data_IF_399171624675
#
_entry.id   IF_399171624675
#
_cell.length_a   1.000
_cell.length_b   1.000
_cell.length_c   1.000
_cell.angle_alpha   90.00
_cell.angle_beta   90.00
_cell.angle_gamma   90.00
#
_symmetry.space_group_name_H-M   'P 1'
#
loop_
_entity.id
_entity.type
_entity.pdbx_description
1 polymer ?
#
# COMPACT_ATOMS: atom_id res chain seq x y z
N UNK A 1 6.51 20.77 4.19
CA UNK A 1 6.57 19.82 5.10
C UNK A 1 5.92 18.08 4.63
N UNK A 2 6.57 17.42 4.89
CA UNK A 2 6.06 16.12 4.19
C UNK A 2 5.82 15.10 6.27
N UNK A 3 4.58 14.45 5.38
CA UNK A 3 4.18 13.21 6.33
C UNK A 3 4.02 12.19 6.11
N UNK A 4 5.15 11.78 6.86
CA UNK A 4 6.21 10.20 7.06
C UNK A 4 5.61 9.28 7.80
N UNK A 5 5.00 9.32 9.31
CA UNK A 5 4.33 9.06 10.29
C UNK A 5 2.87 7.98 9.75
N UNK A 6 2.23 6.57 9.92
CA UNK A 6 1.52 6.16 9.82
C UNK A 6 1.20 5.42 11.00
N UNK A 7 -0.47 5.35 11.15
CA UNK A 7 -0.71 4.59 12.24
C UNK A 7 -0.76 5.67 14.11
N UNK A 8 -1.63 5.00 14.64
CA UNK A 8 -2.13 5.25 15.98
C UNK A 8 -1.43 4.99 17.21
N UNK A 9 -1.35 3.82 17.75
CA UNK A 9 -0.83 2.82 18.77
C UNK A 9 0.43 2.34 18.08
N UNK A 10 0.29 1.18 16.95
CA UNK A 10 1.22 1.35 16.30
C UNK A 10 1.53 2.03 15.30
N UNK A 11 2.65 2.34 15.29
CA UNK A 11 2.84 3.71 14.59
C UNK A 11 4.59 3.35 13.25
N UNK A 12 4.33 3.52 12.28
CA UNK A 12 5.39 3.71 11.15
C UNK A 12 5.42 5.04 10.62
N UNK A 13 6.93 5.18 11.24
CA UNK A 13 7.79 6.28 10.44
C UNK A 13 8.20 5.37 9.22
N UNK A 14 8.70 6.29 8.32
CA UNK A 14 8.79 5.43 6.49
C UNK A 14 10.16 6.90 6.57
N UNK A 15 11.44 6.70 5.65
CA UNK A 15 12.53 7.08 5.67
C UNK A 15 13.24 6.67 4.32
N UNK A 16 14.14 7.71 3.66
CA UNK A 16 15.05 6.98 2.43
C UNK A 16 14.37 7.47 1.59
N UNK A 17 15.80 7.13 0.39
CA UNK A 17 15.15 7.41 -1.33
C UNK A 17 14.87 6.61 -2.01
N UNK A 18 14.50 6.48 -3.39
CA UNK A 18 14.28 5.34 -3.95
C UNK A 18 15.79 5.31 -4.93
N UNK A 19 16.42 6.67 -4.25
CA UNK A 19 17.77 6.72 -5.13
C UNK A 19 18.88 6.83 -3.86
N UNK A 20 18.91 7.10 -2.49
CA UNK A 20 19.66 7.38 -2.09
C UNK A 20 20.41 5.94 -1.44
N UNK A 21 21.14 5.70 -0.23
CA UNK A 21 21.53 4.37 0.06
C UNK A 21 21.22 3.36 0.53
N UNK A 22 19.92 3.93 1.24
CA UNK A 22 19.24 3.03 1.79
C UNK A 22 17.55 3.35 1.79
N UNK A 23 16.72 2.36 2.15
CA UNK A 23 15.35 3.01 2.79
C UNK A 23 14.92 2.09 4.49
N UNK A 24 14.27 2.92 4.86
CA UNK A 24 14.11 2.07 6.37
C UNK A 24 12.90 2.51 7.14
N UNK A 25 12.28 2.14 8.09
CA UNK A 25 11.41 2.37 8.70
C UNK A 25 11.88 1.96 10.43
N UNK A 26 10.59 3.05 10.71
CA UNK A 26 10.66 2.78 12.71
C UNK A 26 9.66 2.15 12.99
N UNK A 27 9.03 1.39 13.53
CA UNK A 27 8.09 0.79 13.76
C UNK A 27 8.21 0.92 15.79
N UNK A 28 7.22 1.93 15.59
CA UNK A 28 6.53 2.38 17.47
C UNK A 28 5.68 1.67 18.27
N UNK A 29 4.88 1.26 19.37
CA UNK A 29 4.26 0.97 19.25
C UNK A 29 3.80 -0.40 19.53
N UNK A 30 4.93 -1.10 19.40
CA UNK A 30 4.93 -2.82 19.54
C UNK A 30 5.41 -3.25 20.81
N UNK A 31 4.47 -4.22 21.37
CA UNK A 31 4.39 -4.68 22.42
C UNK A 31 5.24 -5.52 22.63
N UNK A 32 6.32 -5.86 23.73
CA UNK A 32 7.52 -6.65 24.26
C UNK A 32 6.96 -7.89 23.88
N UNK A 33 7.96 -8.95 23.88
CA UNK A 33 7.90 -9.96 24.02
C UNK A 33 7.15 -10.91 22.31
N UNK A 34 7.02 -9.84 21.59
CA UNK A 34 6.94 -11.03 20.25
C UNK A 34 8.21 -11.39 19.09
N UNK A 35 8.00 -12.37 19.16
CA UNK A 35 8.99 -13.56 18.48
C UNK A 35 9.04 -13.03 16.94
N UNK A 36 10.08 -12.29 16.41
CA UNK A 36 10.17 -12.28 15.40
C UNK A 36 11.46 -12.78 14.81
N UNK A 37 11.24 -13.04 13.20
CA UNK A 37 12.77 -13.16 12.66
C UNK A 37 13.40 -12.30 11.27
N UNK A 38 14.07 -11.97 10.71
CA UNK A 38 14.33 -11.52 9.68
C UNK A 38 14.38 -12.18 8.20
N UNK A 39 14.03 -13.76 8.56
CA UNK A 39 13.63 -14.33 7.43
C UNK A 39 12.02 -14.49 7.40
N UNK A 40 11.40 -14.36 8.23
CA UNK A 40 9.80 -13.84 8.58
C UNK A 40 9.41 -13.22 7.90
N UNK A 41 10.26 -11.95 7.89
CA UNK A 41 10.10 -10.72 7.15
C UNK A 41 10.33 -10.47 6.15
N UNK A 42 11.20 -10.80 5.59
CA UNK A 42 12.33 -11.38 3.80
C UNK A 42 11.33 -12.65 3.07
N UNK A 43 10.31 -12.93 3.72
CA UNK A 43 9.90 -14.04 3.53
C UNK A 43 8.30 -12.85 2.52
N UNK A 44 7.81 -12.02 2.88
CA UNK A 44 7.09 -10.87 3.01
C UNK A 44 7.67 -10.09 1.46
N UNK A 45 9.00 -9.75 1.97
CA UNK A 45 9.73 -8.31 0.83
C UNK A 45 9.79 -9.46 -0.71
N UNK A 46 10.29 -11.15 -0.49
CA UNK A 46 10.35 -11.76 -1.68
C UNK A 46 9.48 -12.01 -2.37
N UNK A 47 7.90 -11.94 -1.77
CA UNK A 47 6.93 -11.68 -2.67
C UNK A 47 7.01 -10.39 -3.90
N UNK A 48 7.44 -9.64 -2.60
CA UNK A 48 6.83 -7.56 -3.49
C UNK A 48 8.36 -7.37 -4.11
N UNK A 49 9.09 -8.20 -4.38
CA UNK A 49 10.48 -7.30 -4.76
C UNK A 49 10.32 -7.55 -6.29
N UNK A 50 10.59 -6.15 -7.18
CA UNK A 50 10.88 -6.38 -8.12
C UNK A 50 11.69 -7.22 -8.95
N UNK A 51 10.65 -7.57 -10.37
CA UNK A 51 11.82 -8.30 -11.19
C UNK A 51 11.16 -10.07 -11.25
N UNK A 52 10.02 -10.44 -11.06
CA UNK A 52 9.36 -11.62 -9.98
C UNK A 52 8.88 -12.01 -11.80
N UNK A 53 8.13 -11.06 -12.84
CA UNK A 53 7.86 -11.65 -13.79
C UNK A 53 8.15 -10.68 -15.28
N UNK A 54 8.37 -11.13 -16.30
CA UNK A 54 8.50 -10.41 -17.77
C UNK A 54 7.58 -9.24 -18.02
N UNK A 55 6.38 -8.97 -17.14
CA UNK A 55 5.72 -7.27 -17.00
C UNK A 55 6.43 -6.41 -15.96
N UNK A 56 7.33 -7.21 -15.48
CA UNK A 56 7.28 -6.06 -13.83
C UNK A 56 8.71 -5.72 -14.49
N UNK A 57 9.44 -4.91 -13.62
CA UNK A 57 10.73 -3.65 -14.15
C UNK A 57 11.66 -4.85 -13.82
N UNK A 58 12.59 -4.32 -14.88
CA UNK A 58 13.80 -5.16 -14.86
C UNK A 58 14.69 -5.09 -13.59
N UNK A 59 14.46 -4.02 -12.60
CA UNK A 59 15.44 -3.53 -11.58
C UNK A 59 15.95 -4.72 -10.59
N UNK A 60 16.27 -5.27 -10.00
CA UNK A 60 16.93 -6.15 -9.55
C UNK A 60 16.98 -5.49 -7.78
N UNK A 61 16.47 -5.97 -7.02
CA UNK A 61 16.75 -5.05 -5.37
C UNK A 61 16.56 -6.57 -4.46
N UNK A 62 17.33 -7.00 -4.26
CA UNK A 62 17.19 -8.45 -3.40
C UNK A 62 16.42 -8.09 -2.04
N UNK A 63 16.33 -6.65 -1.51
CA UNK A 63 15.09 -6.05 -0.23
C UNK A 63 15.69 -6.79 1.09
N UNK A 64 17.03 -6.92 0.67
CA UNK A 64 17.65 -7.67 2.46
C UNK A 64 17.10 -6.87 3.04
N UNK A 65 16.11 -7.68 4.26
CA UNK A 65 16.30 -6.30 5.55
C UNK A 65 16.92 -6.88 6.40
N UNK A 66 16.95 -5.85 7.61
CA UNK A 66 18.36 -5.71 8.89
C UNK A 66 17.23 -5.23 9.89
N UNK A 67 17.16 -5.93 11.25
CA UNK A 67 16.36 -4.88 12.39
C UNK A 67 17.56 -4.88 12.88
N UNK A 68 17.48 -3.31 13.33
CA UNK A 68 18.76 -2.52 13.69
C UNK A 68 18.77 -2.07 15.34
N UNK A 69 17.32 -2.19 15.46
CA UNK A 69 16.61 -1.93 17.43
C UNK A 69 15.46 -2.50 17.72
N UNK A 70 14.89 -2.39 18.76
CA UNK A 70 13.92 -2.62 19.33
C UNK A 70 13.32 -4.09 19.70
N UNK A 71 14.95 -5.16 20.18
CA UNK A 71 14.67 -6.53 19.67
C UNK A 71 15.99 -6.74 20.43
N UNK A 72 15.74 -8.13 21.08
CA UNK A 72 16.90 -8.64 21.46
C UNK A 72 17.32 -10.03 21.57
N UNK A 73 18.21 -11.19 21.58
CA UNK A 73 17.96 -12.31 20.83
C UNK A 73 16.80 -13.19 21.63
N UNK A 74 16.40 -14.22 20.45
CA UNK A 74 15.63 -14.90 21.73
C UNK A 74 16.25 -16.79 21.94
N UNK A 75 15.14 -17.17 22.03
CA UNK A 75 15.98 -18.66 22.12
C UNK A 75 16.59 -19.77 21.21
N UNK A 76 15.95 -19.19 20.42
CA UNK A 76 16.55 -20.16 18.93
C UNK A 76 17.41 -19.29 18.04
N UNK A 77 18.20 -20.02 16.96
CA UNK A 77 19.37 -19.03 16.25
C UNK A 77 18.02 -17.89 15.23
N UNK A 78 18.43 -16.87 15.27
CA UNK A 78 17.87 -15.77 14.39
C UNK A 78 16.76 -15.49 15.22
N UNK A 79 16.23 -15.92 16.05
CA UNK A 79 14.94 -15.24 17.12
C UNK A 79 15.17 -14.22 17.75
N UNK A 80 14.16 -12.88 17.76
CA UNK A 80 14.67 -11.90 18.25
C UNK A 80 13.23 -11.71 18.55
N UNK A 81 13.23 -10.93 20.12
CA UNK A 81 12.26 -10.88 21.12
C UNK A 81 12.05 -9.08 21.00
N UNK A 82 10.75 -8.56 20.66
CA UNK A 82 10.47 -7.41 20.84
C UNK A 82 10.46 -6.97 22.56
N UNK A 83 11.46 -6.06 22.68
CA UNK A 83 11.43 -5.14 24.40
C UNK A 83 10.64 -4.36 24.27
N UNK A 84 9.34 -3.44 23.55
CA UNK A 84 8.51 -2.39 23.62
C UNK A 84 9.19 -1.30 23.06
N UNK A 85 10.71 -1.13 22.77
CA UNK A 85 11.25 -0.06 22.03
C UNK A 85 11.09 0.24 20.86
N UNK A 86 11.25 1.25 20.19
CA UNK A 86 11.41 1.76 18.71
C UNK A 86 11.97 0.13 17.58
N UNK A 87 11.16 -0.27 17.36
CA UNK A 87 12.02 -1.18 16.34
C UNK A 87 12.52 -0.81 14.80
N UNK A 88 13.68 -0.69 14.52
CA UNK A 88 14.66 0.18 13.51
C UNK A 88 14.71 -1.03 12.28
N UNK A 89 14.30 -0.73 10.89
CA UNK A 89 14.11 -1.84 9.50
C UNK A 89 15.18 -0.65 8.53
N UNK A 90 16.36 -1.71 7.68
CA UNK A 90 16.79 -0.94 7.18
C UNK A 90 16.78 -2.00 5.93
N UNK A 91 16.54 -1.27 4.77
CA UNK A 91 16.87 -2.11 3.55
C UNK A 91 18.03 -1.54 2.58
N UNK A 92 19.09 -1.81 2.15
CA UNK A 92 20.31 -1.19 1.21
C UNK A 92 19.85 -1.24 -0.08
N UNK A 93 20.06 0.09 -0.75
CA UNK A 93 19.65 0.33 -2.67
C UNK A 93 20.96 -0.22 -3.14
N UNK A 94 20.62 -1.57 -3.38
CA UNK A 94 22.19 -2.11 -4.38
C UNK A 94 22.10 -1.29 -6.30
N UNK A 95 20.61 -1.78 -6.71
CA UNK A 95 20.44 -1.26 -7.74
C UNK A 95 20.14 0.17 -8.42
N UNK A 96 21.04 0.56 -8.31
CA UNK A 96 20.46 2.78 -8.37
C UNK A 96 21.32 2.90 -10.19
N UNK A 97 20.39 2.61 -10.83
CA UNK A 97 20.59 3.19 -12.00
C UNK A 97 20.22 4.47 -12.43
N UNK A 98 20.78 5.51 -12.07
CA UNK A 98 20.78 6.73 -11.70
C UNK A 98 21.05 7.53 -12.67
N UNK A 99 21.73 5.74 -13.77
CA UNK A 99 22.79 6.74 -15.05
C UNK A 99 21.10 7.11 -15.99
N UNK A 100 20.32 6.13 -15.79
CA UNK A 100 19.05 6.41 -17.02
C UNK A 100 18.21 8.03 -16.80
N UNK A 101 18.24 8.34 -15.75
CA UNK A 101 17.53 9.95 -15.54
C UNK A 101 18.43 11.03 -15.88
N UNK A 102 19.43 11.13 -16.22
CA UNK A 102 20.26 12.16 -16.81
C UNK A 102 19.82 13.04 -17.92
N UNK A 103 18.64 12.36 -18.78
CA UNK A 103 18.48 12.97 -19.92
C UNK A 103 16.88 13.59 -19.42
N UNK A 104 16.74 13.76 -18.51
CA UNK A 104 15.03 13.90 -18.13
C UNK A 104 15.30 14.92 -16.31
N UNK A 105 16.22 15.10 -15.88
CA UNK A 105 17.11 15.91 -14.92
C UNK A 105 16.60 17.44 -14.87
N UNK A 106 16.01 18.12 -16.79
CA UNK A 106 15.42 19.28 -16.68
C UNK A 106 14.35 18.88 -17.08
N UNK A 107 13.37 17.73 -17.02
CA UNK A 107 12.19 17.78 -17.69
C UNK A 107 11.25 16.78 -16.53
N UNK A 108 9.71 17.87 -16.42
CA UNK A 108 8.87 16.80 -16.04
C UNK A 108 8.18 15.83 -16.50
N UNK A 109 8.27 14.54 -15.86
CA UNK A 109 7.67 13.58 -16.64
C UNK A 109 6.06 13.31 -16.37
N UNK A 110 5.33 13.53 -17.21
CA UNK A 110 4.02 13.41 -17.54
C UNK A 110 3.52 12.34 -16.18
N UNK A 111 2.58 12.43 -15.62
CA UNK A 111 1.61 11.14 -14.75
C UNK A 111 2.28 11.55 -13.60
N UNK A 112 3.83 11.70 -13.26
CA UNK A 112 4.53 11.39 -12.03
C UNK A 112 4.86 12.36 -11.31
N UNK A 113 5.62 12.96 -10.44
CA UNK A 113 5.24 13.93 -8.94
C UNK A 113 6.80 14.83 -8.88
N UNK A 114 7.09 14.78 -9.77
CA UNK A 114 8.34 15.73 -10.37
C UNK A 114 7.79 17.37 -10.18
N UNK A 115 7.05 17.56 -11.21
CA UNK A 115 6.19 18.96 -10.89
C UNK A 115 6.26 19.77 -9.06
N UNK A 116 4.82 19.03 -8.56
CA UNK A 116 4.84 18.70 -7.20
C UNK A 116 5.83 19.31 -6.88
N UNK A 117 6.66 17.94 -6.43
CA UNK A 117 7.57 18.01 -5.59
C UNK A 117 8.64 19.15 -5.74
N UNK A 118 8.96 20.06 -7.04
CA UNK A 118 9.51 21.60 -7.28
C UNK A 118 8.89 22.41 -6.88
N UNK A 119 7.46 22.16 -7.00
CA UNK A 119 6.75 23.58 -7.08
C UNK A 119 6.38 23.48 -5.08
N UNK A 120 5.80 22.17 -4.20
CA UNK A 120 6.31 22.22 -3.07
C UNK A 120 7.37 22.35 -1.73
N UNK A 121 8.54 21.92 -2.37
CA UNK A 121 10.16 21.63 -1.57
C UNK A 121 10.42 22.94 -2.44
N UNK A 122 10.61 23.42 -3.47
CA UNK A 122 11.53 23.88 -4.02
C UNK A 122 12.65 23.56 -4.94
N UNK A 123 12.60 21.96 -4.25
CA UNK A 123 14.04 21.08 -5.06
C UNK A 123 13.39 19.77 -5.10
N UNK A 124 13.85 18.60 -6.08
CA UNK A 124 13.38 17.45 -6.37
C UNK A 124 14.76 16.59 -6.51
N UNK A 125 15.08 15.45 -6.62
CA UNK A 125 16.17 14.60 -6.18
C UNK A 125 15.74 13.62 -8.42
N UNK A 126 16.53 14.48 -8.83
CA UNK A 126 16.10 14.01 -10.75
C UNK A 126 16.15 12.76 -10.82
N UNK A 127 17.04 11.85 -10.00
CA UNK A 127 17.56 10.54 -10.01
C UNK A 127 16.34 9.18 -10.05
N UNK A 128 15.44 10.21 -9.75
CA UNK A 128 13.94 8.60 -9.85
C UNK A 128 12.99 9.74 -9.19
N UNK A 129 11.98 8.69 -8.51
CA UNK A 129 10.29 9.12 -7.93
C UNK A 129 10.57 9.48 -6.38
N UNK A 130 11.39 9.53 -5.70
CA UNK A 130 12.59 9.69 -4.85
C UNK A 130 11.12 8.99 -3.65
N UNK A 131 10.26 9.64 -2.34
CA UNK A 131 9.34 9.44 -1.69
C UNK A 131 8.33 8.92 -2.45
N UNK A 132 7.92 9.01 -3.61
CA UNK A 132 6.83 8.68 -4.10
C UNK A 132 7.31 7.66 -5.24
N UNK A 133 8.06 6.90 -5.24
CA UNK A 133 8.58 5.96 -5.74
C UNK A 133 7.91 4.36 -4.97
N UNK A 134 7.61 3.62 -5.79
CA UNK A 134 7.06 2.51 -5.30
C UNK A 134 7.99 1.57 -4.54
N UNK A 135 9.40 2.01 -4.44
CA UNK A 135 10.24 1.52 -3.47
C UNK A 135 10.09 1.55 -2.34
N UNK A 136 9.42 2.70 -2.23
CA UNK A 136 8.82 2.97 -0.63
C UNK A 136 8.16 1.78 -0.05
N UNK A 137 7.23 1.51 -0.72
CA UNK A 137 6.24 0.38 -0.31
C UNK A 137 7.19 -0.95 0.44
N UNK A 138 8.17 -1.25 -0.30
CA UNK A 138 9.21 -2.08 0.36
C UNK A 138 8.91 -1.85 2.17
N UNK A 139 9.40 -0.53 2.88
CA UNK A 139 9.10 -0.65 4.21
C UNK A 139 7.87 -0.88 4.80
N UNK A 140 6.77 -0.34 4.15
CA UNK A 140 5.65 -1.27 4.72
C UNK A 140 5.12 -1.99 4.85
N UNK A 141 5.94 -3.12 3.48
CA UNK A 141 5.60 -4.56 3.67
C UNK A 141 6.28 -5.36 4.92
N UNK A 142 7.75 -4.62 5.38
CA UNK A 142 8.52 -5.36 6.27
C UNK A 142 7.61 -4.69 7.76
N UNK A 143 7.01 -3.64 8.22
CA UNK A 143 6.04 -3.45 9.32
C UNK A 143 5.39 -3.96 9.01
N UNK A 144 4.39 -4.45 8.33
CA UNK A 144 3.19 -5.33 8.06
C UNK A 144 3.84 -6.38 8.43
N UNK A 145 4.67 -6.89 8.12
CA UNK A 145 4.82 -8.43 8.64
C UNK A 145 5.28 -7.97 10.05
N UNK A 146 5.59 -6.94 10.89
CA UNK A 146 5.76 -7.40 12.45
C UNK A 146 4.06 -6.85 12.84
N UNK A 147 3.22 -6.35 12.21
CA UNK A 147 1.78 -6.24 12.44
C UNK A 147 0.98 -7.28 12.32
N UNK A 148 1.48 -8.38 11.59
CA UNK A 148 0.34 -9.45 11.88
C UNK A 148 0.86 -9.77 12.60
N UNK A 149 1.63 -10.15 13.31
CA UNK A 149 1.81 -10.90 14.83
C UNK A 149 1.00 -10.27 15.61
N UNK A 150 0.62 -9.13 16.01
CA UNK A 150 -0.17 -8.44 16.61
C UNK A 150 -1.81 -8.94 16.65
N UNK A 151 -2.37 -9.62 15.29
CA UNK A 151 -3.90 -10.19 15.15
C UNK A 151 -4.00 -11.51 14.90
N UNK A 152 -3.61 -12.03 16.14
CA UNK A 152 -3.34 -13.83 15.87
C UNK A 152 -4.85 -14.10 15.48
N UNK A 153 -5.34 -15.11 14.34
CA UNK A 153 -6.14 -15.43 14.11
C UNK A 153 -7.06 -14.94 13.07
N UNK A 154 -6.28 -14.02 12.21
CA UNK A 154 -6.38 -12.42 10.94
C UNK A 154 -5.73 -13.14 10.14
N UNK A 155 -6.28 -13.65 9.42
CA UNK A 155 -5.90 -14.34 7.83
C UNK A 155 -6.39 -13.07 6.57
N UNK A 156 -4.99 -12.17 6.00
CA UNK A 156 -5.17 -11.36 5.26
C UNK A 156 -4.58 -11.72 4.06
N UNK A 157 -5.27 -11.97 2.82
CA UNK A 157 -4.82 -12.84 0.94
C UNK A 157 -5.54 -11.22 0.30
N UNK A 158 -4.62 -11.18 -1.06
CA UNK A 158 -5.08 -10.28 -1.64
C UNK A 158 -4.85 -11.18 -3.34
N UNK A 159 -5.39 -10.86 -3.65
CA UNK A 159 -5.18 -11.15 -5.15
C UNK A 159 -5.27 -10.27 -6.71
N UNK A 160 -5.25 -10.34 -7.65
CA UNK A 160 -5.49 -9.06 -8.83
C UNK A 160 -6.66 -9.55 -9.51
N UNK A 161 -7.70 -8.44 -9.56
CA UNK A 161 -9.40 -8.76 -9.91
C UNK A 161 -9.53 -8.71 -11.31
N UNK A 162 -8.79 -7.62 -11.58
CA UNK A 162 -8.67 -6.79 -13.12
C UNK A 162 -7.38 -6.50 -13.30
N UNK A 163 -7.22 -6.51 -14.48
CA UNK A 163 -6.36 -5.72 -15.44
C UNK A 163 -6.93 -4.82 -16.72
N UNK A 164 -6.70 -3.77 -16.73
CA UNK A 164 -7.37 -3.08 -17.86
C UNK A 164 -8.98 -2.93 -17.90
N UNK A 165 -9.46 -3.47 -18.90
CA UNK A 165 -11.05 -3.74 -19.36
C UNK A 165 -11.28 -4.57 -19.02
N UNK A 166 -10.29 -5.89 -18.52
CA UNK A 166 -10.17 -7.32 -18.62
C UNK A 166 -10.49 -7.85 -16.73
N UNK A 167 -11.75 -8.16 -16.17
CA UNK A 167 -11.73 -8.45 -14.68
C UNK A 167 -12.42 -9.98 -14.81
N UNK A 168 -11.67 -10.76 -14.26
CA UNK A 168 -11.96 -11.79 -13.55
C UNK A 168 -13.20 -12.48 -13.43
N UNK A 169 -13.39 -13.87 -13.96
CA UNK A 169 -14.70 -14.39 -13.57
C UNK A 169 -14.44 -14.98 -12.12
N UNK A 170 -15.65 -13.94 -10.98
CA UNK A 170 -15.73 -14.32 -10.01
C UNK A 170 -16.22 -15.69 -9.66
N UNK A 171 -17.18 -16.88 -10.22
CA UNK A 171 -17.24 -18.11 -10.40
C UNK A 171 -16.33 -19.01 -10.27
N UNK A 172 -15.30 -18.63 -10.92
CA UNK A 172 -14.20 -19.28 -10.92
C UNK A 172 -12.82 -18.87 -10.06
N UNK A 173 -13.37 -18.17 -8.72
CA UNK A 173 -12.27 -17.82 -7.72
C UNK A 173 -11.99 -19.00 -7.14
N UNK A 174 -10.36 -19.25 -7.14
CA UNK A 174 -9.84 -20.05 -6.76
C UNK A 174 -8.78 -19.37 -5.90
N UNK A 175 -8.29 -19.11 -4.67
CA UNK A 175 -7.30 -18.72 -3.95
C UNK A 175 -6.04 -19.53 -4.25
N UNK A 176 -5.81 -21.07 -4.36
CA UNK A 176 -5.05 -21.60 -4.53
C UNK A 176 -4.62 -21.76 -5.90
N UNK A 177 -4.93 -20.67 -6.37
CA UNK A 177 -4.33 -20.10 -7.73
C UNK A 177 -3.81 -18.97 -7.64
N UNK A 178 -3.83 -17.94 -7.01
CA UNK A 178 -3.00 -16.96 -6.93
C UNK A 178 -1.50 -17.34 -6.85
N UNK A 179 -0.66 -18.18 -6.22
CA UNK A 179 0.41 -18.40 -6.17
C UNK A 179 0.96 -19.31 -7.28
N UNK A 180 0.30 -19.81 -8.66
CA UNK A 180 0.66 -20.31 -9.19
C UNK A 180 0.80 -19.52 -10.42
N UNK A 181 0.52 -18.36 -10.85
CA UNK A 181 0.31 -17.68 -11.81
C UNK A 181 1.34 -15.90 -12.09
N UNK A 182 2.02 -15.78 -12.65
CA UNK A 182 2.66 -14.19 -12.56
C UNK A 182 1.75 -12.81 -12.43
N UNK A 183 0.65 -13.51 -11.97
CA UNK A 183 -0.16 -12.40 -11.84
C UNK A 183 -0.86 -12.46 -10.44
N UNK A 184 -0.71 -13.13 -9.72
CA UNK A 184 -1.22 -13.30 -8.66
C UNK A 184 -3.12 -13.62 -8.78
N UNK A 185 -3.53 -14.04 -9.66
CA UNK A 185 -5.02 -14.31 -10.19
C UNK A 185 -5.67 -15.43 -9.77
N UNK A 186 -6.74 -14.96 -8.70
CA UNK A 186 -7.34 -16.21 -8.65
C UNK A 186 -8.33 -16.85 -9.69
N UNK A 187 -8.32 -16.11 -11.20
CA UNK A 187 -8.84 -16.92 -11.95
C UNK A 187 -7.76 -17.80 -12.92
N UNK A 188 -7.52 -19.02 -13.18
CA UNK A 188 -6.77 -19.49 -14.17
C UNK A 188 -7.68 -18.94 -15.62
N UNK A 189 -8.58 -19.21 -15.75
CA UNK A 189 -9.33 -19.00 -17.36
C UNK A 189 -8.77 -17.38 -17.83
N UNK A 190 -8.61 -16.44 -17.14
CA UNK A 190 -8.19 -15.25 -17.19
C UNK A 190 -7.01 -14.91 -17.51
N UNK A 191 -5.90 -15.63 -16.93
CA UNK A 191 -4.29 -15.38 -17.07
C UNK A 191 -3.98 -15.69 -18.82
N UNK A 192 -4.43 -16.23 -19.65
CA UNK A 192 -3.60 -15.87 -20.88
C UNK A 192 -4.29 -14.95 -21.50
N UNK A 193 -5.67 -14.22 -21.18
CA UNK A 193 -5.98 -13.09 -21.69
C UNK A 193 -5.27 -11.98 -21.08
N UNK A 194 -4.98 -11.98 -20.09
CA UNK A 194 -3.94 -10.70 -19.26
C UNK A 194 -2.94 -11.10 -19.92
N UNK A 195 -1.90 -12.05 -20.11
CA UNK A 195 -0.67 -12.33 -20.41
C UNK A 195 -0.22 -11.34 -22.22
N UNK A 196 -1.83 -11.85 -23.41
CA UNK A 196 -1.68 -11.27 -24.37
C UNK A 196 -2.23 -9.74 -24.40
N UNK A 197 -3.04 -9.32 -23.85
CA UNK A 197 -3.29 -7.96 -23.51
C UNK A 197 -2.12 -7.31 -23.16
N UNK A 198 -1.09 -7.58 -21.80
CA UNK A 198 -0.23 -6.69 -21.34
C UNK A 198 0.73 -7.07 -22.30
N UNK A 199 1.15 -7.85 -23.11
CA UNK A 199 1.86 -8.09 -24.20
C UNK A 199 2.20 -7.01 -25.20
N UNK A 200 0.71 -6.70 -25.63
CA UNK A 200 -0.06 -5.82 -26.29
C UNK A 200 0.34 -4.28 -25.84
N UNK A 201 0.07 -3.91 -24.72
CA UNK A 201 0.31 -2.40 -23.65
C UNK A 201 1.92 -2.47 -23.96
N UNK A 202 2.75 -3.59 -23.74
CA UNK A 202 3.93 -3.15 -23.56
C UNK A 202 4.64 -3.03 -24.72
N UNK A 203 3.88 -3.77 -25.43
CA UNK A 203 4.44 -3.40 -27.30
C UNK A 203 4.25 -2.21 -27.93
N UNK A 204 3.05 -1.63 -27.84
CA UNK A 204 2.66 0.03 -27.58
C UNK A 204 3.68 0.79 -27.07
N UNK A 205 4.15 0.59 -26.08
CA UNK A 205 5.04 1.15 -24.94
C UNK A 205 4.19 2.28 -24.51
N UNK A 206 3.33 1.46 -23.69
CA UNK A 206 2.00 2.38 -22.67
C UNK A 206 2.02 1.69 -21.17
N UNK A 207 1.00 1.58 -20.67
CA UNK A 207 0.76 1.17 -19.28
C UNK A 207 -0.62 0.85 -19.12
N UNK A 208 -0.78 0.35 -17.99
CA UNK A 208 -2.46 0.22 -17.91
C UNK A 208 -2.74 -0.21 -16.36
N UNK A 209 -3.88 0.11 -15.74
CA UNK A 209 -4.13 -0.10 -14.58
C UNK A 209 -4.94 -1.37 -14.19
N UNK A 210 -4.97 -1.36 -13.05
CA UNK A 210 -5.48 -2.89 -12.19
C UNK A 210 -6.15 -2.44 -11.22
N UNK A 211 -6.91 -3.63 -11.12
CA UNK A 211 -7.78 -3.35 -9.70
C UNK A 211 -6.99 -4.93 -9.00
N UNK A 212 -6.85 -4.54 -7.25
CA UNK A 212 -6.27 -5.43 -6.84
C UNK A 212 -7.35 -6.03 -5.42
N UNK A 213 -8.15 -6.95 -5.27
CA UNK A 213 -8.97 -7.12 -4.21
C UNK A 213 -8.16 -7.42 -2.68
N UNK A 214 -8.15 -7.65 -1.52
CA UNK A 214 -7.93 -7.94 -0.60
C UNK A 214 -8.75 -8.11 0.34
N UNK A 215 -8.73 -9.69 1.15
CA UNK A 215 -9.66 -9.99 1.77
C UNK A 215 -8.93 -10.02 3.20
N UNK A 216 -9.79 -9.62 4.47
CA UNK A 216 -9.10 -10.42 5.66
C UNK A 216 -9.96 -10.95 6.46
N UNK A 217 -10.32 -12.33 6.88
CA UNK A 217 -10.86 -13.16 7.65
C UNK A 217 -10.23 -13.19 8.94
N UNK A 218 -11.48 -13.88 9.73
CA UNK A 218 -11.15 -13.84 11.32
C UNK A 218 -11.09 -12.51 12.18
N UNK A 219 -11.75 -11.29 11.46
CA UNK A 219 -11.72 -10.08 12.09
C UNK A 219 -12.68 -10.18 12.77
N UNK A 220 -12.62 -9.83 14.34
CA UNK A 220 -13.37 -9.98 15.06
C UNK A 220 -14.57 -8.52 15.04
N UNK A 221 -15.43 -8.71 15.74
CA UNK A 221 -16.74 -7.70 15.80
C UNK A 221 -16.15 -6.91 16.59
N UNK A 222 -16.27 -5.81 16.20
CA UNK A 222 -16.63 -4.28 16.91
C UNK A 222 -15.20 -3.44 16.73
N UNK A 223 -14.11 -4.02 15.72
CA UNK A 223 -13.20 -2.83 15.27
C UNK A 223 -13.71 -1.86 14.80
N UNK A 224 -12.99 -0.52 14.95
CA UNK A 224 -13.93 0.85 14.57
C UNK A 224 -14.45 1.24 15.33
N UNK A 225 -14.58 2.69 15.51
CA UNK A 225 -15.48 3.47 15.91
C UNK A 225 -16.23 4.31 15.14
N UNK A 226 -17.73 4.79 15.53
CA UNK A 226 -18.19 5.86 14.62
C UNK A 226 -17.68 6.89 14.91
N UNK A 227 -17.59 7.83 14.37
CA UNK A 227 -17.72 9.19 13.56
C UNK A 227 -16.27 9.37 12.56
N UNK A 228 -15.44 8.97 13.21
CA UNK A 228 -13.90 9.97 12.87
C UNK A 228 -13.53 8.45 12.94
N UNK A 229 -13.14 7.34 13.47
CA UNK A 229 -13.06 6.61 13.98
C UNK A 229 -13.15 5.01 12.99
N UNK A 230 -14.18 5.58 11.82
CA UNK A 230 -14.28 4.15 11.35
C UNK A 230 -13.24 3.36 10.58
N UNK A 231 -13.63 2.45 10.73
CA UNK A 231 -12.75 1.39 10.31
C UNK A 231 -12.47 1.60 8.64
N UNK A 232 -13.40 1.44 7.71
CA UNK A 232 -13.40 1.62 6.40
C UNK A 232 -13.02 2.71 6.02
N UNK A 233 -13.29 3.76 6.89
CA UNK A 233 -12.45 5.76 6.26
C UNK A 233 -10.98 5.02 6.78
N UNK A 234 -10.49 4.10 7.97
CA UNK A 234 -9.19 4.38 8.39
C UNK A 234 -8.33 3.47 7.14
N UNK A 235 -9.06 2.27 7.06
CA UNK A 235 -8.53 1.18 5.72
C UNK A 235 -8.75 2.28 4.19
N UNK A 236 -9.32 2.85 4.05
CA UNK A 236 -9.40 3.56 2.83
C UNK A 236 -7.93 4.77 2.80
N UNK A 237 -7.98 5.31 3.74
CA UNK A 237 -7.42 6.12 3.78
C UNK A 237 -5.65 5.43 4.11
N UNK A 238 -5.27 4.16 4.58
CA UNK A 238 -4.16 3.90 4.15
C UNK A 238 -3.87 2.86 2.73
N UNK A 239 -5.14 2.78 2.35
CA UNK A 239 -5.01 1.93 1.00
C UNK A 239 -4.59 3.06 -0.34
N UNK A 240 -5.65 4.56 -0.36
CA UNK A 240 -5.11 5.34 -0.79
C UNK A 240 -3.56 6.31 -0.77
N UNK A 241 -2.89 6.12 0.56
CA UNK A 241 -1.76 6.26 0.45
C UNK A 241 -0.46 5.35 0.20
N UNK A 242 -0.80 4.19 -0.25
CA UNK A 242 0.03 3.71 -1.23
C UNK A 242 0.39 4.32 -2.78
N UNK A 243 1.48 4.11 -2.85
CA UNK A 243 1.89 5.30 -4.27
C UNK A 243 1.13 4.84 -5.58
N UNK A 244 0.82 5.70 -6.38
CA UNK A 244 -0.47 5.20 -7.32
C UNK A 244 -1.74 4.39 -7.14
N UNK A 245 -2.16 4.42 -6.06
CA UNK A 245 -3.28 4.10 -6.00
C UNK A 245 -4.27 5.65 -6.23
N UNK A 246 -5.66 5.32 -6.76
CA UNK A 246 -6.58 6.10 -7.20
C UNK A 246 -7.82 6.23 -7.09
N UNK A 247 -8.26 4.73 -6.28
CA UNK A 247 -9.10 5.14 -5.76
C UNK A 247 -9.58 3.37 -4.70
N UNK A 248 -10.63 3.42 -4.02
CA UNK A 248 -10.28 2.54 -2.73
C UNK A 248 -11.93 2.15 -3.12
N UNK A 249 -12.43 0.85 -2.93
CA UNK A 249 -13.80 0.37 -2.77
C UNK A 249 -13.92 -0.64 -1.30
N UNK A 250 -14.85 -0.97 -0.51
CA UNK A 250 -15.43 -1.64 0.84
C UNK A 250 -16.54 -1.89 0.20
N UNK A 251 -16.76 -3.59 0.19
CA UNK A 251 -17.90 -4.17 -0.12
C UNK A 251 -18.07 -4.06 -1.55
N UNK A 252 -19.20 -3.66 -1.89
CA UNK A 252 -19.61 -3.73 -3.37
C UNK A 252 -19.24 -2.59 -4.04
N UNK A 253 -18.84 -2.15 -2.73
CA UNK A 253 -18.18 -0.35 -3.78
C UNK A 253 -18.98 0.54 -4.75
N UNK A 254 -19.12 0.87 -5.47
CA UNK A 254 -19.32 1.49 -6.84
C UNK A 254 -20.46 1.18 -7.14
N UNK A 255 -20.54 -0.58 -7.35
CA UNK A 255 -21.44 -1.48 -7.53
C UNK A 255 -22.99 -0.95 -7.02
N UNK A 256 -22.91 -0.50 -5.44
CA UNK A 256 -23.45 -0.35 -4.66
C UNK A 256 -24.92 0.55 -5.09
N UNK A 257 -23.63 1.58 -6.71
CA UNK A 257 -25.00 2.60 -6.85
C UNK A 257 -26.45 2.57 -7.66
N UNK A 258 -26.47 0.69 -8.30
CA UNK A 258 -27.19 0.06 -9.26
C UNK A 258 -28.15 -0.86 -7.85
N UNK A 259 -27.81 -1.38 -7.27
CA UNK A 259 -28.64 -1.79 -6.32
C UNK A 259 -29.67 -1.73 -5.58
N UNK A 260 -31.01 -2.48 -5.55
CA UNK A 260 -31.83 -1.94 -4.84
C UNK A 260 -31.57 -2.09 -3.11
N UNK A 261 -32.14 -1.53 -2.32
CA UNK A 261 -32.54 -1.63 -1.19
C UNK A 261 -31.97 -2.96 -0.57
N UNK A 262 -32.94 -3.91 -0.74
CA UNK A 262 -33.25 -5.05 -0.35
C UNK A 262 -32.04 -5.91 -1.51
N UNK A 263 -31.28 -5.61 -2.37
CA UNK A 263 -30.35 -6.46 -3.05
C UNK A 263 -28.97 -5.72 -2.31
N UNK A 264 -29.30 -4.50 -1.96
CA UNK A 264 -27.83 -4.28 -1.23
C UNK A 264 -27.73 -4.47 0.26
N UNK A 265 -28.93 -4.75 0.78
CA UNK A 265 -28.89 -5.84 2.12
C UNK A 265 -28.68 -6.62 2.67
N UNK A 266 -27.42 -6.92 3.35
CA UNK A 266 -26.99 -8.07 3.95
C UNK A 266 -27.42 -8.68 4.85
N UNK A 267 -28.58 -9.05 4.38
CA UNK A 267 -29.76 -10.48 5.38
C UNK A 267 -28.71 -10.89 6.67
N UNK A 268 -29.41 -11.07 7.95
CA UNK A 268 -28.74 -11.82 8.54
C UNK A 268 -30.20 -12.59 9.12
N UNK A 269 -29.37 -13.93 9.77
CA UNK A 269 -30.50 -15.19 9.61
C UNK A 269 -29.62 -15.41 11.59
N UNK A 270 -30.74 -15.95 12.49
CA UNK A 270 -29.95 -16.82 13.51
C UNK A 270 -29.23 -18.13 12.98
N UNK A 271 -28.25 -17.99 13.57
CA UNK A 271 -27.15 -19.01 13.06
C UNK A 271 -27.51 -19.93 14.12
N UNK A 272 -27.05 -21.54 14.24
CA UNK A 272 -27.54 -22.75 15.50
C UNK A 272 -26.32 -22.44 16.96
N UNK A 273 -25.74 -21.16 16.66
CA UNK A 273 -24.90 -21.16 17.40
C UNK A 273 -25.37 -20.15 18.57
N UNK A 274 -26.58 -19.12 18.27
CA UNK A 274 -27.32 -18.49 18.77
C UNK A 274 -26.58 -17.05 18.09
N UNK A 275 -25.79 -16.97 17.32
CA UNK A 275 -24.82 -15.71 16.49
C UNK A 275 -25.93 -15.57 15.21
N UNK A 276 -25.49 -14.11 14.56
CA UNK A 276 -26.04 -13.86 13.39
C UNK A 276 -24.74 -14.69 11.59
N UNK A 277 -25.54 -15.14 11.42
CA UNK A 277 -25.11 -15.27 10.03
C UNK A 277 -25.71 -14.53 8.61
N UNK A 278 -24.91 -13.94 8.08
CA UNK A 278 -25.04 -13.03 6.86
C UNK A 278 -24.97 -13.90 6.03
N UNK A 279 -26.05 -13.89 4.99
CA UNK A 279 -26.48 -14.32 3.73
C UNK A 279 -25.44 -13.81 2.76
N UNK A 280 -25.13 -12.06 2.38
CA UNK A 280 -24.41 -11.48 1.96
C UNK A 280 -23.61 -10.54 2.08
N UNK A 281 -22.21 -9.94 1.81
CA UNK A 281 -21.22 -9.38 2.49
C UNK A 281 -21.11 -8.19 1.69
N UNK A 282 -21.75 -7.57 0.74
CA UNK A 282 -22.36 -6.14 0.24
C UNK A 282 -21.89 -4.77 0.84
N UNK A 283 -21.64 -4.75 2.55
CA UNK A 283 -21.03 -3.83 3.17
C UNK A 283 -19.70 -4.31 3.39
N UNK A 284 -18.77 -5.70 2.83
CA UNK A 284 -17.33 -5.45 2.94
C UNK A 284 -17.08 -5.73 4.87
N UNK A 285 -18.22 -6.66 5.48
CA UNK A 285 -17.96 -6.60 6.70
C UNK A 285 -17.47 -5.49 7.13
N UNK A 286 -17.81 -4.09 7.28
CA UNK A 286 -18.35 -2.86 8.25
C UNK A 286 -19.70 -2.53 8.16
N UNK A 287 -20.00 -2.32 9.05
CA UNK A 287 -21.78 -1.47 9.20
C UNK A 287 -21.22 -0.12 9.96
N UNK A 288 -21.78 0.79 9.96
CA UNK A 288 -21.66 2.18 10.95
C UNK A 288 -20.05 2.39 10.84
N UNK A 289 -19.16 1.71 10.42
CA UNK A 289 -17.64 2.12 10.89
C UNK A 289 -17.22 1.06 11.60
N UNK A 290 -17.86 0.00 12.04
CA UNK A 290 -17.58 -1.34 12.95
C UNK A 290 -17.33 -2.69 12.08
N UNK A 291 -16.45 -3.38 12.28
CA UNK A 291 -16.49 -4.79 12.44
C UNK A 291 -17.59 -5.73 12.43
N UNK A 292 -18.37 -6.43 11.23
CA UNK A 292 -19.26 -7.32 11.62
C UNK A 292 -19.06 -8.48 11.92
N UNK A 293 -17.34 -8.83 12.15
CA UNK A 293 -17.23 -10.32 12.12
C UNK A 293 -17.16 -11.05 10.98
N UNK A 294 -17.82 -10.68 9.97
CA UNK A 294 -17.75 -10.84 8.29
C UNK A 294 -16.07 -10.66 7.82
N UNK A 295 -15.56 -11.76 6.62
CA UNK A 295 -14.34 -10.80 5.92
C UNK A 295 -14.61 -9.33 5.66
N UNK A 296 -13.66 -9.13 5.79
CA UNK A 296 -13.28 -7.22 5.55
C UNK A 296 -12.87 -7.56 3.71
N UNK A 297 -14.02 -6.83 3.24
CA UNK A 297 -13.25 -6.98 1.57
C UNK A 297 -12.88 -5.23 0.96
N UNK A 298 -11.58 -5.39 0.55
CA UNK A 298 -11.42 -4.30 0.16
C UNK A 298 -10.44 -3.95 -1.22
N UNK A 299 -11.09 -2.82 -2.09
CA UNK A 299 -10.28 -3.01 -3.82
C UNK A 299 -9.51 -1.61 -4.21
N UNK A 300 -7.94 -1.38 -3.92
CA UNK A 300 -7.17 -0.49 -3.92
C UNK A 300 -7.12 -0.62 -5.59
N UNK A 301 -7.39 0.54 -6.27
CA UNK A 301 -7.09 0.91 -7.70
C UNK A 301 -5.75 1.55 -8.41
N UNK A 302 -4.82 0.37 -8.00
CA UNK A 302 -3.08 1.29 -8.68
C UNK A 302 -3.49 1.49 -10.24
N UNK A 303 -2.62 3.00 -10.36
CA UNK A 303 -2.42 3.35 -12.12
C UNK A 303 -0.99 3.86 -12.14
N UNK A 304 0.06 2.96 -12.65
CA UNK A 304 1.27 3.46 -13.15
C UNK A 304 1.27 4.03 -14.32
N UNK A 305 1.13 5.56 -14.94
CA UNK A 305 1.79 6.04 -15.92
C UNK A 305 3.29 5.40 -16.35
N UNK A 306 3.53 5.00 -17.28
CA UNK A 306 4.78 4.44 -17.54
C UNK A 306 5.68 5.53 -18.41
N UNK A 307 7.12 5.58 -17.55
CA UNK A 307 8.22 6.74 -18.44
C UNK A 307 7.99 6.79 -19.68
N UNK A 308 8.21 5.71 -20.45
CA UNK A 308 8.04 6.25 -22.08
C UNK A 308 6.90 5.81 -22.83
N UNK A 309 5.69 6.08 -22.34
CA UNK A 309 4.03 6.26 -23.05
C UNK A 309 4.53 7.08 -24.30
N UNK A 310 3.90 6.79 -25.31
CA UNK A 310 3.64 7.87 -26.27
C UNK A 310 3.51 9.59 -26.42
N UNK A 311 2.73 10.28 -25.23
CA UNK A 311 2.29 11.03 -24.57
C UNK A 311 3.52 11.66 -23.89
N UNK A 312 4.59 10.92 -23.36
CA UNK A 312 6.06 11.26 -22.93
C UNK A 312 6.76 11.83 -24.31
N UNK A 313 7.24 11.15 -25.33
CA UNK A 313 7.80 11.64 -26.53
C UNK A 313 6.95 12.52 -27.32
N UNK A 314 5.84 12.63 -27.43
CA UNK A 314 5.07 14.24 -27.59
C UNK A 314 5.50 15.46 -26.83
N UNK A 315 5.47 15.20 -25.53
CA UNK A 315 5.33 16.05 -24.02
C UNK A 315 7.23 16.76 -24.73
N UNK A 316 8.00 15.47 -24.13
CA UNK A 316 9.21 15.96 -24.65
C UNK A 316 9.93 16.73 -25.63
N UNK A 317 9.12 16.90 -26.77
CA UNK A 317 9.46 17.90 -28.17
C UNK A 317 9.35 19.20 -27.92
N UNK A 318 8.08 19.50 -26.96
CA UNK A 318 7.60 21.10 -26.98
C UNK A 318 7.50 21.38 -25.16
N UNK A 319 7.96 20.69 -24.67
CA UNK A 319 7.63 21.57 -22.90
C UNK A 319 9.49 21.57 -22.52
N UNK A 320 10.33 22.40 -23.20
CA UNK A 320 11.46 22.79 -22.34
C UNK A 320 10.72 24.10 -21.19
N UNK A 321 10.46 24.15 -20.34
CA UNK A 321 10.44 24.66 -19.49
C UNK A 321 11.74 25.36 -19.15
N UNK A 322 12.35 26.34 -19.26
CA UNK A 322 13.88 27.06 -19.09
C UNK A 322 13.34 27.51 -17.18
N UNK A 323 13.73 26.41 -16.05
CA UNK A 323 13.96 26.62 -14.81
C UNK A 323 14.60 28.15 -15.12
N UNK A 324 14.08 29.20 -14.76
CA UNK A 324 14.71 30.25 -14.76
C UNK A 324 15.79 30.67 -13.23
N UNK A 325 16.95 30.58 -13.56
CA UNK A 325 17.94 31.28 -12.56
C UNK A 325 17.21 32.29 -12.16
N UNK A 326 16.74 32.37 -10.78
CA UNK A 326 16.26 33.14 -9.80
C UNK A 326 17.74 33.63 -9.42
N UNK A 327 18.35 34.39 -9.96
CA UNK A 327 18.84 35.24 -8.97
C UNK A 327 18.18 36.90 -8.51
N UNK A 328 17.11 36.63 -7.56
CA UNK A 328 16.53 37.63 -7.54
C UNK A 328 16.06 37.64 -5.62
N UNK A 329 17.16 38.49 -4.85
CA UNK A 329 16.32 38.68 -3.49
C UNK A 329 15.34 39.37 -3.62
N UNK A 330 13.94 38.88 -3.06
CA UNK A 330 12.99 39.02 -2.77
C UNK A 330 11.94 38.48 -1.47
N UNK A 331 11.97 38.97 -0.55
CA UNK A 331 11.66 38.26 0.66
C UNK A 331 10.21 38.12 0.87
N UNK A 332 9.38 36.66 1.03
CA UNK A 332 7.63 37.15 0.95
C UNK A 332 8.06 36.22 2.42
N UNK A 333 7.59 36.55 3.39
CA UNK A 333 7.39 36.35 4.44
C UNK A 333 5.93 35.52 4.50
N UNK A 334 5.75 34.26 5.48
CA UNK A 334 4.64 33.79 4.81
C UNK A 334 3.58 33.94 6.35
N UNK A 335 2.76 34.50 6.07
CA UNK A 335 1.58 34.54 6.56
C UNK A 335 1.15 33.24 7.83
N UNK A 336 1.47 33.68 9.48
CA UNK A 336 0.97 32.42 9.83
C UNK A 336 -0.68 31.61 10.14
N UNK A 337 -0.40 30.83 9.56
CA UNK A 337 -2.26 29.95 10.28
C UNK A 337 -1.88 29.01 11.57
N UNK A 338 -2.89 29.81 11.79
CA UNK A 338 -3.30 29.83 13.51
C UNK A 338 -3.44 27.60 13.78
N UNK A 339 -2.81 27.94 14.40
CA UNK A 339 -3.39 25.76 14.57
C UNK A 339 -3.93 25.91 16.20
N UNK A 340 -5.39 26.08 15.92
CA UNK A 340 -6.17 25.23 16.98
C UNK A 340 -5.05 24.23 17.99
N UNK A 341 -4.98 24.60 19.60
CA UNK A 341 -5.22 23.61 20.12
C UNK A 341 -6.12 23.16 20.54
N UNK A 342 -5.90 21.56 20.73
CA UNK A 342 -6.37 20.26 21.43
C UNK A 342 -7.85 20.28 22.58
N UNK A 343 -8.32 19.84 23.03
CA UNK A 343 -9.51 20.05 24.04
C UNK A 343 -8.39 18.48 25.19
N UNK A 344 -8.87 18.82 26.38
CA UNK A 344 -8.17 17.64 27.17
C UNK A 344 -8.40 16.39 27.59
N UNK A 345 -7.69 15.77 28.22
CA UNK A 345 -7.63 14.19 27.69
C UNK A 345 -8.74 13.43 28.93
N UNK A 346 -9.87 12.57 28.39
CA UNK A 346 -10.74 11.80 29.24
C UNK A 346 -9.74 10.59 28.73
N UNK A 347 -10.08 9.90 29.90
CA UNK A 347 -9.34 9.09 30.56
C UNK A 347 -10.59 7.39 30.45
N UNK A 348 -10.22 6.70 29.50
CA UNK A 348 -11.54 5.64 29.16
C UNK A 348 -10.34 4.03 28.72
N UNK A 349 -10.55 3.10 29.26
CA UNK A 349 -9.83 1.90 28.80
C UNK A 349 -9.90 1.53 27.18
N UNK A 350 -9.48 1.79 26.69
CA UNK A 350 -8.15 1.58 24.72
C UNK A 350 -8.58 -0.12 24.95
N UNK A 351 -9.19 -0.54 23.76
CA UNK A 351 -8.68 -1.25 23.61
C UNK A 351 -7.49 -1.43 22.05
N UNK A 352 -7.13 -1.48 21.85
CA UNK A 352 -6.16 -1.56 21.12
C UNK A 352 -6.65 -1.26 19.57
N UNK A 353 -6.35 -0.21 18.78
CA UNK A 353 -6.48 0.22 17.65
C UNK A 353 -5.67 -0.29 16.15
N UNK A 354 -5.53 -1.91 16.37
CA UNK A 354 -4.37 -2.10 15.71
C UNK A 354 -4.43 -2.47 14.21
N UNK A 355 -5.83 -2.70 13.61
CA UNK A 355 -6.76 -2.84 12.14
C UNK A 355 -5.51 -3.01 10.65
N UNK A 356 -4.88 -1.84 10.88
CA UNK A 356 -4.54 -0.55 9.87
C UNK A 356 -3.22 -1.21 8.60
N UNK A 357 -2.26 -1.38 9.45
CA UNK A 357 -1.17 -2.13 8.80
C UNK A 357 -1.02 -3.34 7.51
N UNK A 358 -2.10 -4.42 8.06
CA UNK A 358 -2.55 -5.70 7.73
C UNK A 358 -2.32 -5.69 6.02
N UNK A 359 -3.13 -4.72 5.81
CA UNK A 359 -3.56 -4.46 3.83
C UNK A 359 -2.25 -4.23 3.22
N UNK A 360 -0.75 -3.45 3.70
CA UNK A 360 0.37 -3.20 3.46
C UNK A 360 1.05 -4.33 2.72
N UNK A 361 0.95 -5.72 3.64
CA UNK A 361 1.93 -6.84 3.07
C UNK A 361 1.42 -7.30 1.95
N UNK A 362 0.01 -7.41 1.23
CA UNK A 362 -0.57 -8.41 0.09
C UNK A 362 -0.73 -7.01 -1.32
N UNK A 363 -1.06 -5.96 -0.84
CA UNK A 363 -1.27 -4.61 -1.70
C UNK A 363 0.02 -4.74 -2.93
N UNK A 364 0.96 -5.51 -3.36
CA UNK A 364 2.06 -5.54 -3.95
C UNK A 364 2.07 -5.58 -5.49
N UNK A 365 0.78 -5.59 -6.31
CA UNK A 365 1.27 -5.95 -7.56
C UNK A 365 2.48 -4.41 -8.27
N UNK A 366 3.15 -4.91 -8.55
CA UNK A 366 4.17 -3.94 -9.20
C UNK A 366 4.12 -4.14 -11.06
N UNK A 367 3.46 -3.24 -11.64
CA UNK A 367 3.58 -3.09 -13.05
C UNK A 367 4.33 -2.21 -13.23
#
# INVERSE_FOLDING_TARGET
MSHNTFGHLFRVTTWGESHGPAIGCVVDGCPPGIVITEAEIQAFLDRRRPGQSRFTTQRREPDEVRVLSGVVAGGAEGELVTTGTPIALEIQNVDQRSKDYSQISDRYRPGHADYAYDAKYGLRDPRGGSRSSARETAMRVAAGAIARKLLPGVAVRGALVQVGPHAIDRDRWDWAEVERNPFFCPDPGTVALWEEYLDGVRKAGSSIGAVVEVVAEGVPVGLGAPLYGKLDQDLAAALMSINAVKGVEIGAGFASAVLSGEENADEMRLGNDGRPVFLSNNAGGVLGGISTGQPVVVRPLPHVTGQFTPAFRRMAGSCRMRVGGAGGRGGLRPRGFCVPQGPPRLRHGRRPRVPMLLFFAHCNTST
#
